data_IF_843647797592
#
_entry.id   IF_843647797592
#
_cell.length_a   1.000
_cell.length_b   1.000
_cell.length_c   1.000
_cell.angle_alpha   90.00
_cell.angle_beta   90.00
_cell.angle_gamma   90.00
#
_symmetry.space_group_name_H-M   'P 1'
#
loop_
_entity.id
_entity.type
_entity.pdbx_description
1 polymer ?
#
# COMPACT_ATOMS: atom_id res chain seq x y z
N UNK A 1 -14.21 8.59 13.83
CA UNK A 1 -14.51 7.75 12.46
C UNK A 1 -15.75 7.89 11.87
N UNK A 2 -15.45 7.96 10.70
CA UNK A 2 -17.40 7.32 10.10
C UNK A 2 -17.38 6.24 10.00
N UNK A 3 -18.75 5.31 9.81
CA UNK A 3 -19.07 4.06 9.82
C UNK A 3 -18.61 3.78 8.89
N UNK A 4 -18.43 4.24 7.63
CA UNK A 4 -18.26 3.91 6.42
C UNK A 4 -16.83 3.44 5.71
N UNK A 5 -15.55 4.58 6.67
CA UNK A 5 -14.16 4.35 6.40
C UNK A 5 -13.85 3.08 7.06
N UNK A 6 -14.94 2.69 8.64
CA UNK A 6 -14.42 1.21 9.13
C UNK A 6 -14.41 0.32 7.95
N UNK A 7 -15.68 0.21 7.66
CA UNK A 7 -16.70 -0.89 6.56
C UNK A 7 -15.76 -0.85 5.41
N UNK A 8 -14.97 0.32 4.91
CA UNK A 8 -13.92 0.21 3.77
C UNK A 8 -12.72 -0.24 3.81
N UNK A 9 -11.98 0.25 5.31
CA UNK A 9 -10.81 -0.46 5.83
C UNK A 9 -11.01 -2.00 6.16
N UNK A 10 -12.20 -2.32 6.53
CA UNK A 10 -12.47 -3.91 6.83
C UNK A 10 -12.25 -4.45 5.83
N UNK A 11 -13.19 -4.36 4.47
CA UNK A 11 -12.97 -4.83 3.18
C UNK A 11 -12.00 -4.89 2.52
N UNK A 12 -10.85 -3.34 2.77
CA UNK A 12 -9.37 -3.67 2.28
C UNK A 12 -8.60 -4.85 2.90
N UNK A 13 -8.53 -4.53 3.85
CA UNK A 13 -8.20 -5.75 5.00
C UNK A 13 -8.62 -7.35 4.09
N UNK A 14 -9.30 -7.27 4.28
CA UNK A 14 -10.38 -8.58 3.68
C UNK A 14 -9.75 -9.20 2.65
N UNK A 15 -9.76 -8.13 1.71
CA UNK A 15 -9.04 -8.35 -0.10
C UNK A 15 -7.62 -8.62 0.01
N UNK A 16 -6.75 -7.84 1.10
CA UNK A 16 -5.59 -7.72 0.98
C UNK A 16 -4.80 -9.75 1.82
N UNK A 17 -5.73 -10.22 2.68
CA UNK A 17 -5.51 -11.24 3.22
C UNK A 17 -5.87 -12.55 2.41
N UNK A 18 -6.65 -12.15 1.30
CA UNK A 18 -7.78 -13.63 0.52
C UNK A 18 -6.43 -13.85 -0.17
N UNK A 19 -6.48 -15.51 -0.15
CA UNK A 19 -6.06 -16.19 -1.29
C UNK A 19 -6.81 -16.32 -2.32
N UNK A 20 -7.55 -15.87 -2.64
CA UNK A 20 -8.36 -16.26 -3.71
C UNK A 20 -8.64 -14.98 -4.21
N UNK A 21 -9.07 -14.67 -5.68
CA UNK A 21 -9.78 -13.65 -6.43
C UNK A 21 -11.10 -13.39 -5.57
N UNK A 22 -11.79 -12.30 -4.64
CA UNK A 22 -13.16 -12.56 -4.46
C UNK A 22 -13.35 -10.80 -4.91
N UNK A 23 -14.14 -10.65 -5.24
CA UNK A 23 -15.11 -9.69 -5.44
C UNK A 23 -15.28 -8.90 -4.40
N UNK A 24 -14.93 -7.58 -4.27
CA UNK A 24 -15.08 -6.63 -2.87
C UNK A 24 -16.11 -6.86 -2.38
N UNK A 25 -16.96 -6.16 -1.21
CA UNK A 25 -18.36 -6.09 -0.84
C UNK A 25 -18.31 -4.97 -0.60
N UNK A 26 -18.21 -4.14 -1.18
CA UNK A 26 -18.45 -2.08 -0.71
C UNK A 26 -20.34 -1.86 -0.80
N UNK A 27 -20.30 -1.03 0.69
CA UNK A 27 -21.42 -0.80 0.84
C UNK A 27 -21.65 0.50 0.60
N UNK A 28 -22.92 0.47 0.37
CA UNK A 28 -23.39 1.72 -1.04
C UNK A 28 -23.38 2.56 -0.85
N UNK A 29 -22.74 3.62 -1.15
CA UNK A 29 -21.84 5.11 -1.66
C UNK A 29 -20.64 4.91 -0.81
N UNK A 30 -19.95 3.56 -1.00
CA UNK A 30 -18.42 3.38 -0.74
C UNK A 30 -18.06 3.19 -1.79
N UNK A 31 -18.76 3.17 -3.25
CA UNK A 31 -18.28 2.67 -4.79
C UNK A 31 -17.02 3.74 -5.23
N UNK A 32 -17.37 5.12 -4.82
CA UNK A 32 -17.04 6.00 -5.47
C UNK A 32 -15.53 6.33 -4.72
N UNK A 33 -15.40 5.96 -2.98
CA UNK A 33 -14.07 6.09 -2.56
C UNK A 33 -13.38 4.79 -2.79
N UNK A 34 -14.08 3.40 -2.95
CA UNK A 34 -13.02 2.56 -3.26
C UNK A 34 -12.63 2.66 -4.62
N UNK A 35 -13.39 3.11 -5.63
CA UNK A 35 -12.58 3.47 -7.38
C UNK A 35 -11.79 4.20 -7.01
N UNK A 36 -11.81 5.53 -6.88
CA UNK A 36 -11.10 6.43 -6.39
C UNK A 36 -9.45 6.06 -5.52
N UNK A 37 -9.57 5.14 -4.66
CA UNK A 37 -8.20 4.47 -3.92
C UNK A 37 -7.20 3.73 -5.09
N UNK A 38 -8.61 2.69 -6.14
CA UNK A 38 -8.12 2.09 -6.76
C UNK A 38 -7.29 3.02 -7.67
N UNK A 39 -7.40 3.95 -7.90
CA UNK A 39 -6.80 4.65 -9.13
C UNK A 39 -5.35 5.55 -8.70
N UNK A 40 -5.86 5.93 -7.44
CA UNK A 40 -4.79 6.86 -6.98
C UNK A 40 -3.60 5.29 -6.37
N UNK A 41 -4.01 4.49 -6.15
CA UNK A 41 -2.81 3.35 -5.65
C UNK A 41 -2.27 2.66 -6.81
N UNK A 42 -2.75 3.02 -7.99
CA UNK A 42 -1.97 2.40 -8.95
C UNK A 42 -1.14 3.38 -9.81
N UNK A 43 -1.24 4.80 -9.09
CA UNK A 43 -0.64 5.34 -9.61
C UNK A 43 0.54 5.70 -8.51
N UNK A 44 0.55 5.19 -7.53
CA UNK A 44 1.31 5.92 -6.25
C UNK A 44 2.92 5.44 -7.01
N UNK A 45 3.89 6.17 -6.34
CA UNK A 45 5.45 5.37 -6.45
C UNK A 45 5.84 4.10 -5.18
N UNK A 46 7.06 3.54 -6.03
CA UNK A 46 7.22 2.98 -4.93
C UNK A 46 8.79 3.35 -4.72
N UNK A 47 9.50 3.03 -3.81
CA UNK A 47 10.83 2.87 -3.25
C UNK A 47 11.34 1.82 -2.71
N UNK A 48 12.46 1.66 -2.44
CA UNK A 48 13.04 0.35 -1.78
C UNK A 48 12.53 -0.31 -0.96
N UNK A 49 12.23 0.75 0.04
CA UNK A 49 11.46 0.13 1.29
C UNK A 49 10.00 0.52 1.43
N UNK A 50 9.58 -0.27 -0.11
CA UNK A 50 8.43 0.03 -0.03
C UNK A 50 7.27 0.89 -0.70
N UNK A 51 6.02 0.67 -0.51
CA UNK A 51 4.93 1.85 -1.37
C UNK A 51 4.80 3.03 -0.88
N UNK A 52 4.94 4.40 -1.37
CA UNK A 52 4.71 5.32 -0.84
C UNK A 52 3.56 5.49 -0.16
N UNK A 53 3.22 6.61 0.67
CA UNK A 53 1.74 6.42 1.33
C UNK A 53 0.96 7.78 -0.05
N UNK A 54 0.14 7.61 -0.04
CA UNK A 54 -1.05 8.22 -1.26
C UNK A 54 -0.73 10.08 -1.10
N UNK A 55 -0.24 10.92 -0.65
CA UNK A 55 0.03 12.48 -0.63
C UNK A 55 -1.31 13.03 -0.69
N UNK A 56 -1.35 14.27 -0.05
CA UNK A 56 -2.42 15.28 -0.37
C UNK A 56 -2.48 15.58 -1.57
N UNK A 57 -0.88 15.92 -2.39
CA UNK A 57 -0.61 16.50 -3.54
C UNK A 57 -1.53 15.82 -4.39
N UNK A 58 -1.35 14.36 -4.31
CA UNK A 58 -1.70 12.96 -5.59
C UNK A 58 -3.93 13.00 -5.32
N UNK A 59 -4.13 13.43 -4.42
CA UNK A 59 -5.35 13.37 -4.08
C UNK A 59 -5.81 14.33 -4.63
N UNK A 60 -5.11 15.64 -4.83
CA UNK A 60 -6.23 17.31 -5.08
C UNK A 60 -5.52 16.63 -6.97
N UNK A 61 -4.32 16.43 -7.37
CA UNK A 61 -3.96 16.84 -8.44
C UNK A 61 -4.71 15.64 -8.74
N UNK A 62 -5.49 14.14 -8.57
CA UNK A 62 -6.56 13.52 -9.20
C UNK A 62 -7.73 14.11 -9.15
N UNK A 63 -8.37 14.76 -7.99
CA UNK A 63 -9.84 15.72 -7.95
C UNK A 63 -9.42 16.09 -9.05
N UNK A 64 -8.40 17.29 -9.11
CA UNK A 64 -8.54 18.45 -10.38
C UNK A 64 -8.76 18.03 -11.61
N UNK A 65 -7.81 16.82 -12.33
CA UNK A 65 -8.03 15.80 -13.18
C UNK A 65 -9.19 15.59 -14.14
N UNK A 66 -9.64 14.84 -12.85
CA UNK A 66 -11.07 14.18 -13.03
C UNK A 66 -12.28 14.61 -12.62
N UNK A 67 -12.16 15.89 -11.97
CA UNK A 67 -13.15 17.39 -11.84
C UNK A 67 -14.30 16.41 -10.64
N UNK A 68 -13.16 15.52 -9.62
CA UNK A 68 -14.21 15.15 -8.72
C UNK A 68 -14.27 16.09 -7.34
N UNK A 69 -15.74 16.33 -6.68
CA UNK A 69 -15.57 17.03 -5.58
C UNK A 69 -15.26 16.24 -4.88
N UNK A 70 -13.72 16.06 -4.42
CA UNK A 70 -13.32 15.52 -3.19
C UNK A 70 -13.41 16.25 -2.02
N UNK A 71 -14.04 16.07 -1.07
CA UNK A 71 -15.01 16.62 -0.10
C UNK A 71 -13.50 16.30 1.44
N UNK A 72 -12.98 17.20 2.15
CA UNK A 72 -12.22 16.71 3.42
C UNK A 72 -12.18 15.07 3.77
N UNK A 73 -13.86 15.29 4.17
CA UNK A 73 -14.51 13.69 4.96
C UNK A 73 -13.48 12.86 3.19
N UNK A 74 -13.84 12.73 2.50
CA UNK A 74 -13.47 12.07 1.60
C UNK A 74 -11.93 11.32 1.95
N UNK A 75 -11.23 12.72 1.58
CA UNK A 75 -9.71 12.53 1.70
C UNK A 75 -9.08 12.02 3.04
N UNK A 76 -10.06 12.16 4.40
CA UNK A 76 -9.68 11.15 5.30
C UNK A 76 -10.06 10.02 5.60
N UNK A 77 -10.47 9.44 4.50
CA UNK A 77 -11.53 8.18 4.09
C UNK A 77 -10.26 7.42 3.45
N UNK A 78 -9.41 8.49 2.38
CA UNK A 78 -9.03 7.79 1.26
C UNK A 78 -7.56 6.99 1.62
N UNK A 79 -7.22 8.36 2.85
CA UNK A 79 -5.73 8.55 3.80
C UNK A 79 -5.87 7.14 4.58
N UNK A 80 -7.06 6.69 5.32
CA UNK A 80 -7.10 5.68 6.16
C UNK A 80 -7.15 4.47 5.49
N UNK A 81 -7.97 4.31 4.55
CA UNK A 81 -7.49 2.85 3.65
C UNK A 81 -6.14 2.94 3.14
N UNK A 82 -5.48 3.85 2.98
CA UNK A 82 -3.75 3.72 2.32
C UNK A 82 -3.38 3.45 3.46
N UNK A 83 -3.45 4.09 4.75
CA UNK A 83 -3.14 3.47 5.86
C UNK A 83 -2.83 2.29 6.40
N UNK A 84 -4.38 1.65 5.80
CA UNK A 84 -4.50 0.05 5.91
C UNK A 84 -3.53 -0.40 5.24
N UNK A 85 -3.74 -0.09 3.62
CA UNK A 85 -2.77 -0.87 2.66
C UNK A 85 -1.43 -0.94 3.46
N UNK A 86 -0.91 0.11 3.82
CA UNK A 86 0.41 0.53 4.30
C UNK A 86 1.12 -0.54 5.43
N UNK A 87 -0.15 -0.57 6.40
CA UNK A 87 -0.01 -2.04 7.78
C UNK A 87 -0.06 -2.91 7.03
N UNK A 88 -0.29 -3.58 6.32
CA UNK A 88 -0.62 -4.97 5.35
C UNK A 88 0.63 -5.14 4.69
N UNK A 89 0.95 -4.11 3.66
CA UNK A 89 2.16 -4.48 2.78
C UNK A 89 3.40 -4.37 3.64
N UNK A 90 3.74 -3.92 4.80
CA UNK A 90 4.74 -4.09 5.25
C UNK A 90 5.31 -5.76 5.62
N UNK A 91 5.44 -6.16 4.63
CA UNK A 91 6.40 -7.58 4.95
C UNK A 91 6.57 -7.59 6.59
N UNK A 92 5.80 -8.66 7.53
CA UNK A 92 6.44 -8.63 8.70
C UNK A 92 8.22 -8.65 8.45
N UNK A 93 8.94 -7.83 9.04
CA UNK A 93 10.26 -8.14 9.48
C UNK A 93 10.36 -8.96 10.51
N UNK A 94 11.09 -10.06 10.45
CA UNK A 94 10.90 -11.25 11.34
C UNK A 94 11.14 -10.70 12.27
N UNK A 95 9.90 -10.34 13.86
CA UNK A 95 9.76 -9.49 14.78
C UNK A 95 11.75 -9.80 15.69
N UNK A 96 12.26 -9.29 15.24
CA UNK A 96 13.69 -9.31 16.35
C UNK A 96 13.09 -8.98 17.48
N UNK A 97 13.64 -9.77 18.67
CA UNK A 97 13.40 -9.65 20.09
C UNK A 97 14.17 -8.10 20.30
N UNK A 98 13.48 -7.25 21.16
CA UNK A 98 14.16 -6.05 21.27
C UNK A 98 15.38 -5.43 21.58
N UNK A 99 15.99 -5.10 20.64
CA UNK A 99 17.32 -4.55 20.73
C UNK A 99 18.76 -5.35 20.61
N UNK A 100 17.61 -5.91 18.81
CA UNK A 100 18.94 -6.31 18.20
C UNK A 100 18.74 -6.18 16.87
N UNK A 101 19.23 -4.88 15.92
CA UNK A 101 19.09 -4.79 14.67
C UNK A 101 19.17 -5.91 13.83
N UNK A 102 18.12 -6.06 12.87
CA UNK A 102 18.14 -6.97 12.13
C UNK A 102 18.92 -6.75 11.09
N UNK A 103 19.72 -7.89 10.79
CA UNK A 103 21.08 -7.53 9.83
C UNK A 103 20.60 -7.99 8.49
N UNK A 104 20.91 -7.01 7.59
CA UNK A 104 20.16 -7.77 6.29
C UNK A 104 20.50 -8.80 5.52
N UNK A 105 19.86 -9.65 4.91
CA UNK A 105 19.97 -11.06 4.65
C UNK A 105 20.97 -11.47 3.80
N UNK A 106 22.20 -11.84 4.61
CA UNK A 106 23.38 -11.98 3.42
C UNK A 106 23.50 -13.52 2.90
N UNK A 107 23.91 -12.93 1.99
CA UNK A 107 23.82 -14.48 0.74
C UNK A 107 24.78 -15.32 0.81
N UNK A 108 24.19 -16.67 1.40
CA UNK A 108 25.19 -17.76 1.55
C UNK A 108 26.23 -18.12 0.21
N UNK A 109 26.32 -17.36 -0.78
CA UNK A 109 27.18 -17.72 -1.87
C UNK A 109 28.50 -16.70 -1.25
N UNK A 110 29.68 -17.24 -2.00
CA UNK A 110 30.98 -17.27 -1.79
C UNK A 110 31.43 -16.10 -2.76
N UNK A 111 31.64 -14.87 -2.76
CA UNK A 111 32.35 -14.19 -3.56
C UNK A 111 33.26 -14.77 -4.30
N UNK A 112 33.35 -15.06 -5.40
CA UNK A 112 33.79 -16.20 -6.39
C UNK A 112 34.76 -15.04 -7.51
N UNK A 113 35.91 -15.02 -8.25
CA UNK A 113 35.76 -13.96 -9.44
C UNK A 113 35.18 -14.79 -10.50
N UNK A 114 34.56 -16.06 -10.95
CA UNK A 114 33.77 -16.46 -11.65
C UNK A 114 32.07 -15.54 -11.66
N UNK A 115 31.81 -15.92 -10.50
CA UNK A 115 30.34 -14.37 -9.91
C UNK A 115 30.99 -13.16 -10.22
N UNK A 116 32.06 -12.78 -10.03
CA UNK A 116 32.09 -11.23 -10.63
C UNK A 116 32.13 -11.10 -12.40
N UNK A 117 32.91 -12.20 -13.06
CA UNK A 117 32.93 -12.09 -14.38
C UNK A 117 31.59 -12.21 -14.87
N UNK A 118 30.41 -13.07 -14.17
CA UNK A 118 29.24 -13.52 -14.24
C UNK A 118 27.95 -12.37 -14.62
N UNK A 119 28.64 -11.09 -13.56
CA UNK A 119 27.66 -10.08 -13.13
C UNK A 119 28.14 -9.00 -14.45
N UNK A 120 29.45 -9.20 -14.55
CA UNK A 120 30.16 -7.45 -15.16
C UNK A 120 30.60 -7.95 -16.90
N UNK A 121 30.84 -9.15 -16.97
CA UNK A 121 31.52 -9.27 -18.10
C UNK A 121 30.16 -9.63 -19.68
#
# INVERSE_FOLDING_TARGET
MSRLQNILCAELRRQLESKTLTAPRIPAGGELLWRWFMDLHKSRTLHAAGANPISYAEIQSYASLMRWPIEPLHVMILRAMDETYLKASVMPQASAPEGVKTLPPVSPAPVTSALIDAMFG
#
